data_IF_616852215273
#
_entry.id   IF_616852215273
#
_cell.length_a   1.000
_cell.length_b   1.000
_cell.length_c   1.000
_cell.angle_alpha   90.00
_cell.angle_beta   90.00
_cell.angle_gamma   90.00
#
_symmetry.space_group_name_H-M   'P 1'
#
loop_
_entity.id
_entity.type
_entity.pdbx_description
1 polymer ?
#
# COMPACT_ATOMS: atom_id res chain seq x y z
N UNK A 1 -2.92 -18.06 -4.58
CA UNK A 1 -3.61 -18.39 -3.08
C UNK A 1 -3.42 -19.11 -2.37
N UNK A 2 -3.90 -20.92 -2.69
CA UNK A 2 -3.76 -21.65 -1.76
C UNK A 2 -2.13 -21.46 -0.48
N UNK A 3 -0.97 -21.24 -0.90
CA UNK A 3 -0.21 -20.96 -0.02
C UNK A 3 -0.44 -19.91 1.19
N UNK A 4 -1.22 -18.54 0.82
CA UNK A 4 -1.41 -17.71 1.66
C UNK A 4 -2.75 -18.43 2.88
N UNK A 5 -3.67 -18.69 2.04
CA UNK A 5 -4.72 -19.49 2.52
C UNK A 5 -4.26 -20.10 3.72
N UNK A 6 -3.01 -21.03 3.40
CA UNK A 6 -2.10 -22.18 4.30
C UNK A 6 -1.49 -21.40 5.96
N UNK A 7 -1.00 -19.96 5.48
CA UNK A 7 -0.42 -18.96 6.35
C UNK A 7 -1.97 -18.70 7.32
N UNK A 8 -2.92 -18.74 7.30
CA UNK A 8 -3.93 -18.24 7.91
C UNK A 8 -3.97 -16.81 7.66
N UNK A 9 -3.75 -15.98 6.30
CA UNK A 9 -2.94 -14.85 6.51
C UNK A 9 -4.41 -14.11 5.42
N UNK A 10 -5.08 -12.75 5.61
CA UNK A 10 -6.10 -12.05 4.54
C UNK A 10 -5.47 -11.52 3.50
N UNK A 11 -5.62 -11.56 2.52
CA UNK A 11 -5.41 -10.93 1.62
C UNK A 11 -6.52 -10.44 0.33
N UNK A 12 -5.42 -9.44 -0.24
CA UNK A 12 -6.51 -8.35 -0.97
C UNK A 12 -5.93 -8.32 -2.45
N UNK A 13 -6.54 -8.61 -3.42
CA UNK A 13 -5.87 -8.92 -4.74
C UNK A 13 -6.73 -7.95 -5.87
N UNK A 14 -6.26 -7.08 -6.77
CA UNK A 14 -7.05 -6.59 -7.97
C UNK A 14 -7.00 -8.23 -8.91
N UNK A 15 -8.10 -8.20 -9.53
CA UNK A 15 -8.13 -9.32 -10.67
C UNK A 15 -8.88 -8.23 -11.93
N UNK A 16 -8.71 -9.71 -12.72
CA UNK A 16 -8.77 -8.71 -14.57
C UNK A 16 -10.24 -9.06 -14.37
N UNK A 17 -10.66 -8.13 -15.50
CA UNK A 17 -11.57 -7.97 -15.92
C UNK A 17 -12.65 -9.61 -16.19
N UNK A 18 -12.02 -10.10 -17.31
CA UNK A 18 -12.05 -11.46 -18.22
C UNK A 18 -12.31 -12.80 -16.88
N UNK A 19 -11.24 -12.68 -15.64
CA UNK A 19 -11.27 -13.48 -14.57
C UNK A 19 -12.77 -13.94 -14.26
N UNK A 20 -13.23 -15.57 -15.19
CA UNK A 20 -14.00 -16.39 -15.00
C UNK A 20 -14.54 -16.57 -13.09
N UNK A 21 -16.13 -16.58 -12.82
CA UNK A 21 -16.35 -16.92 -11.39
C UNK A 21 -17.82 -17.77 -12.03
N UNK A 22 -18.26 -18.88 -11.15
CA UNK A 22 -19.52 -19.55 -11.11
C UNK A 22 -20.38 -18.60 -10.35
N UNK A 23 -21.46 -18.67 -10.90
CA UNK A 23 -22.32 -17.38 -10.60
C UNK A 23 -23.65 -17.81 -10.86
N UNK A 24 -24.87 -18.31 -10.29
CA UNK A 24 -26.63 -18.13 -10.61
C UNK A 24 -27.04 -16.90 -10.64
N UNK A 25 -26.98 -16.55 -12.13
CA UNK A 25 -27.63 -14.95 -12.32
C UNK A 25 -29.04 -14.96 -11.87
N UNK A 26 -30.04 -16.50 -11.98
CA UNK A 26 -31.92 -16.18 -11.71
C UNK A 26 -31.59 -17.53 -11.04
N UNK A 27 -32.67 -17.20 -9.83
CA UNK A 27 -32.68 -18.40 -9.08
C UNK A 27 -33.05 -20.04 -9.77
N UNK A 28 -34.00 -19.91 -10.73
CA UNK A 28 -34.43 -20.67 -11.86
C UNK A 28 -33.32 -21.52 -12.17
N UNK A 29 -32.46 -20.77 -13.14
CA UNK A 29 -31.20 -21.35 -13.54
C UNK A 29 -29.86 -21.79 -13.14
N UNK A 30 -29.52 -22.60 -13.73
CA UNK A 30 -28.22 -23.45 -12.91
C UNK A 30 -26.99 -22.42 -13.30
N UNK A 31 -26.58 -22.33 -12.31
CA UNK A 31 -24.93 -21.62 -12.43
C UNK A 31 -24.10 -21.77 -13.58
N UNK A 32 -23.16 -21.10 -13.77
CA UNK A 32 -22.76 -20.66 -14.79
C UNK A 32 -21.02 -20.21 -15.08
N UNK A 33 -20.29 -20.38 -15.50
CA UNK A 33 -19.09 -19.74 -15.83
C UNK A 33 -19.35 -18.38 -16.37
N UNK A 34 -19.44 -17.34 -15.65
CA UNK A 34 -18.82 -15.59 -16.64
C UNK A 34 -18.26 -15.28 -16.32
N UNK A 35 -17.66 -14.43 -16.64
CA UNK A 35 -16.79 -13.03 -16.33
C UNK A 35 -17.20 -11.80 -15.31
N UNK A 36 -16.33 -11.98 -14.61
CA UNK A 36 -16.35 -10.97 -13.26
C UNK A 36 -17.17 -9.45 -13.96
N UNK A 37 -17.19 -8.96 -14.75
CA UNK A 37 -16.98 -7.58 -15.76
C UNK A 37 -18.35 -8.24 -15.68
N UNK A 38 -19.92 -9.32 -16.06
CA UNK A 38 -20.68 -9.62 -16.69
C UNK A 38 -21.63 -9.64 -15.21
N UNK A 39 -21.24 -9.32 -13.99
CA UNK A 39 -21.75 -9.82 -13.09
C UNK A 39 -22.55 -8.32 -12.58
N UNK A 40 -23.93 -8.54 -11.79
CA UNK A 40 -24.73 -7.72 -12.47
C UNK A 40 -24.12 -6.69 -10.91
N UNK A 41 -23.41 -5.43 -11.97
CA UNK A 41 -22.70 -4.38 -11.20
C UNK A 41 -23.48 -3.23 -11.17
N UNK A 42 -24.14 -2.86 -10.18
CA UNK A 42 -25.07 -1.58 -10.27
C UNK A 42 -23.89 -0.13 -10.27
N UNK A 43 -23.94 0.70 -11.88
CA UNK A 43 -23.17 1.30 -12.33
C UNK A 43 -22.42 2.37 -11.56
N UNK A 44 -23.21 2.57 -10.43
CA UNK A 44 -22.33 4.03 -9.71
C UNK A 44 -22.35 3.40 -8.20
N UNK A 45 -22.55 1.90 -7.73
CA UNK A 45 -21.88 1.79 -6.36
C UNK A 45 -21.04 0.54 -6.07
N UNK A 46 -20.53 0.56 -4.91
CA UNK A 46 -19.95 -0.91 -4.62
C UNK A 46 -20.85 -1.69 -3.90
N UNK A 47 -20.76 -2.93 -4.39
CA UNK A 47 -21.54 -4.56 -4.51
C UNK A 47 -20.05 -5.41 -4.38
N UNK A 48 -20.56 -5.81 -3.08
CA UNK A 48 -20.30 -7.48 -2.89
C UNK A 48 -20.61 -8.70 -3.09
N UNK A 49 -20.13 -9.19 -3.02
CA UNK A 49 -20.50 -11.21 -3.65
C UNK A 49 -19.93 -11.83 -2.40
N UNK A 50 -20.15 -12.52 -1.87
CA UNK A 50 -19.55 -13.54 -1.32
C UNK A 50 -19.88 -15.12 -1.47
N UNK A 51 -18.46 -15.41 -0.74
CA UNK A 51 -18.37 -16.94 -1.33
C UNK A 51 -19.04 -17.69 -2.84
N UNK A 52 -18.32 -16.74 -3.89
CA UNK A 52 -17.93 -16.66 -5.12
C UNK A 52 -17.08 -17.77 -5.40
N UNK A 53 -16.80 -18.76 -6.25
CA UNK A 53 -16.26 -19.69 -6.74
C UNK A 53 -15.38 -19.03 -7.82
N UNK A 54 -14.24 -19.52 -7.52
CA UNK A 54 -13.13 -18.53 -8.72
C UNK A 54 -12.41 -20.26 -9.86
N UNK A 55 -12.13 -19.87 -10.68
CA UNK A 55 -11.43 -20.80 -11.54
C UNK A 55 -11.98 -22.23 -11.33
N UNK A 56 -11.23 -23.24 -12.32
CA UNK A 56 -11.52 -24.61 -12.31
C UNK A 56 -11.77 -25.63 -11.04
N UNK A 57 -10.80 -25.03 -10.54
CA UNK A 57 -10.67 -25.61 -8.56
C UNK A 57 -11.30 -25.00 -8.16
N UNK A 58 -12.46 -24.49 -8.78
CA UNK A 58 -13.55 -24.18 -7.19
C UNK A 58 -12.96 -23.21 -6.24
N UNK A 59 -12.09 -22.61 -5.87
CA UNK A 59 -11.51 -21.43 -4.95
C UNK A 59 -12.74 -20.64 -4.49
N UNK A 60 -13.27 -20.28 -3.00
CA UNK A 60 -14.04 -19.68 -2.80
C UNK A 60 -13.85 -18.35 -1.89
N UNK A 61 -13.98 -17.34 -2.99
CA UNK A 61 -13.70 -16.26 -1.97
C UNK A 61 -14.64 -15.14 -2.08
N UNK A 62 -14.68 -14.06 -1.32
CA UNK A 62 -14.96 -12.70 -1.84
C UNK A 62 -14.71 -11.95 -2.94
N UNK A 63 -15.63 -11.25 -3.21
CA UNK A 63 -15.52 -10.34 -4.58
C UNK A 63 -15.74 -8.94 -3.98
N UNK A 64 -15.31 -7.78 -3.80
CA UNK A 64 -15.67 -6.41 -3.69
C UNK A 64 -15.10 -5.70 -4.98
N UNK A 65 -17.02 -4.90 -5.66
CA UNK A 65 -16.56 -4.09 -6.86
C UNK A 65 -17.04 -2.86 -6.29
N UNK A 66 -15.65 -2.25 -6.23
CA UNK A 66 -15.16 -0.84 -5.71
C UNK A 66 -15.57 0.13 -7.16
N UNK A 67 -16.49 1.32 -7.16
CA UNK A 67 -16.63 2.11 -8.18
C UNK A 67 -16.16 3.52 -7.18
N UNK A 68 -14.85 4.14 -7.28
CA UNK A 68 -15.09 5.34 -7.14
C UNK A 68 -15.53 6.50 -7.77
N UNK A 69 -15.97 7.20 -7.52
CA UNK A 69 -16.45 8.98 -8.66
C UNK A 69 -15.07 9.73 -8.66
N UNK A 70 -15.11 9.83 -10.20
CA UNK A 70 -13.78 10.11 -10.77
C UNK A 70 -12.93 9.31 -11.26
N UNK A 71 -12.92 8.05 -10.96
CA UNK A 71 -12.24 7.24 -11.55
C UNK A 71 -12.82 6.43 -12.85
N UNK A 72 -12.23 6.11 -13.78
CA UNK A 72 -12.92 5.67 -15.48
C UNK A 72 -12.68 4.00 -15.26
N UNK A 73 -12.44 3.36 -13.92
CA UNK A 73 -12.10 2.11 -13.91
C UNK A 73 -13.05 1.53 -12.58
N UNK A 74 -13.79 0.89 -12.41
CA UNK A 74 -13.58 0.09 -10.85
C UNK A 74 -12.33 -0.78 -10.50
N UNK A 75 -12.28 -0.93 -9.34
CA UNK A 75 -11.57 -2.07 -8.72
C UNK A 75 -12.47 -3.00 -8.84
N UNK A 76 -11.89 -4.08 -9.09
CA UNK A 76 -12.62 -5.70 -8.67
C UNK A 76 -11.36 -6.52 -7.42
N UNK A 77 -12.15 -6.07 -6.89
CA UNK A 77 -10.92 -6.74 -6.00
C UNK A 77 -11.56 -8.31 -4.77
N UNK A 78 -10.99 -9.23 -5.10
CA UNK A 78 -11.07 -10.31 -3.91
C UNK A 78 -10.14 -10.79 -3.02
N UNK A 79 -10.94 -11.35 -1.84
CA UNK A 79 -10.30 -11.52 -0.73
C UNK A 79 -10.99 -12.73 0.15
N UNK A 80 -10.15 -13.58 1.05
CA UNK A 80 -10.67 -14.54 1.96
C UNK A 80 -10.92 -13.73 2.97
N UNK A 81 -11.02 -12.32 3.67
CA UNK A 81 -11.70 -11.57 4.68
C UNK A 81 -12.31 -11.08 4.51
N UNK A 82 -13.29 -10.19 4.97
CA UNK A 82 -14.15 -9.07 4.91
C UNK A 82 -14.08 -8.19 3.89
N UNK A 83 -14.97 -8.57 2.69
CA UNK A 83 -15.01 -7.57 1.47
C UNK A 83 -15.59 -6.01 1.64
N UNK A 84 -15.94 -5.81 2.60
CA UNK A 84 -16.68 -4.37 2.98
C UNK A 84 -14.96 -3.76 3.37
N UNK A 85 -14.35 -4.11 3.96
CA UNK A 85 -12.76 -3.74 3.93
C UNK A 85 -11.74 -3.96 3.10
N UNK A 86 -12.33 -4.63 1.93
CA UNK A 86 -11.10 -4.83 0.69
C UNK A 86 -10.74 -3.44 0.13
N UNK A 87 -11.47 -2.76 0.14
CA UNK A 87 -11.39 -1.01 -0.78
C UNK A 87 -10.03 -0.22 0.19
N UNK A 88 -10.15 -0.39 1.41
CA UNK A 88 -9.50 0.44 2.13
C UNK A 88 -8.03 -0.59 2.82
N UNK A 89 -8.07 -1.84 3.03
CA UNK A 89 -7.07 -2.44 2.91
C UNK A 89 -6.04 -2.94 1.09
N UNK A 90 -6.69 -2.70 0.22
CA UNK A 90 -6.03 -2.38 -1.01
C UNK A 90 -5.78 -1.20 -0.94
N UNK A 91 -6.22 -0.02 -0.62
CA UNK A 91 -5.76 1.30 -0.45
C UNK A 91 -4.90 1.66 0.15
N UNK A 92 -4.05 1.03 1.15
CA UNK A 92 -2.84 0.64 1.92
C UNK A 92 -1.47 0.30 1.00
N UNK A 93 -1.72 -0.22 -0.06
CA UNK A 93 -0.71 -0.36 -0.84
C UNK A 93 -0.13 1.07 -1.86
N UNK A 94 -1.06 1.87 -2.13
CA UNK A 94 -0.46 3.69 -2.56
C UNK A 94 0.30 4.40 -1.71
N UNK A 95 0.15 3.76 -0.52
CA UNK A 95 0.35 4.85 0.78
C UNK A 95 1.65 3.91 0.93
N UNK A 96 2.37 2.63 1.06
CA UNK A 96 3.38 1.77 1.67
C UNK A 96 4.30 1.02 0.26
N UNK A 97 3.34 0.21 -0.46
CA UNK A 97 4.57 -0.22 -1.21
C UNK A 97 4.82 0.14 -2.19
N UNK A 98 3.83 1.10 -2.69
CA UNK A 98 4.67 2.14 -4.32
C UNK A 98 5.48 3.23 -3.88
N UNK A 99 5.25 3.30 -2.72
CA UNK A 99 5.67 4.91 -1.94
C UNK A 99 7.28 3.88 -2.34
N UNK A 100 7.55 2.80 -1.27
CA UNK A 100 8.34 2.32 -1.14
C UNK A 100 9.32 1.71 -2.57
N UNK A 101 8.85 1.16 -3.71
CA UNK A 101 9.06 1.36 -4.68
C UNK A 101 10.09 2.57 -5.55
N UNK A 102 8.82 3.42 -5.39
CA UNK A 102 9.18 4.80 -5.85
C UNK A 102 10.82 5.37 -4.97
N UNK A 103 10.69 5.34 -3.72
CA UNK A 103 11.73 5.77 -3.06
C UNK A 103 12.70 4.92 -3.21
N UNK A 104 13.04 3.76 -3.99
CA UNK A 104 14.43 2.34 -4.18
C UNK A 104 14.66 3.34 -5.82
N UNK A 105 13.37 3.55 -6.98
CA UNK A 105 13.58 4.01 -8.41
C UNK A 105 14.44 5.13 -8.47
N UNK A 106 13.76 5.88 -7.82
CA UNK A 106 13.77 7.64 -7.89
C UNK A 106 14.98 8.44 -7.03
N UNK A 107 14.21 8.06 -5.34
CA UNK A 107 15.10 8.89 -4.54
C UNK A 107 16.21 9.02 -4.13
N UNK A 108 17.26 8.87 -4.37
CA UNK A 108 18.67 8.69 -4.50
C UNK A 108 19.33 7.00 -4.28
N UNK A 109 18.48 6.14 -4.58
CA UNK A 109 19.36 4.68 -4.21
C UNK A 109 18.80 4.29 -5.95
N UNK A 110 18.68 4.53 -6.67
CA UNK A 110 18.63 4.77 -8.32
C UNK A 110 18.83 2.65 -8.38
N UNK A 111 18.42 2.06 -8.40
CA UNK A 111 18.25 0.68 -7.87
C UNK A 111 18.01 0.21 -9.53
N UNK A 112 17.71 0.58 -10.43
CA UNK A 112 17.82 0.52 -11.76
C UNK A 112 19.14 0.82 -12.74
N UNK A 113 19.66 1.71 -11.61
CA UNK A 113 20.80 2.04 -12.42
C UNK A 113 21.93 0.83 -11.80
N UNK A 114 21.91 0.69 -10.96
CA UNK A 114 23.16 -0.02 -10.20
C UNK A 114 23.97 -1.33 -11.22
N UNK A 115 23.21 -1.24 -12.26
CA UNK A 115 24.38 -2.45 -13.56
C UNK A 115 24.75 -3.86 -12.49
N UNK A 116 24.06 -4.25 -11.21
CA UNK A 116 24.53 -5.10 -10.97
C UNK A 116 23.72 -6.57 -10.96
N UNK A 117 24.74 -7.51 -12.06
CA UNK A 117 23.82 -8.48 -12.74
C UNK A 117 23.81 -9.61 -12.11
N UNK A 118 24.65 -10.24 -10.91
CA UNK A 118 24.58 -11.54 -9.87
C UNK A 118 23.06 -11.27 -9.11
N UNK A 119 22.45 -12.29 -9.22
CA UNK A 119 21.12 -12.48 -8.19
C UNK A 119 21.53 -12.02 -7.19
N UNK A 120 22.19 -13.13 -6.80
CA UNK A 120 22.50 -13.08 -5.04
C UNK A 120 23.49 -11.47 -4.85
N UNK A 121 24.28 -10.69 -5.51
CA UNK A 121 24.67 -9.43 -4.88
C UNK A 121 23.35 -8.43 -4.87
N UNK A 122 22.68 -8.83 -6.05
CA UNK A 122 21.11 -7.55 -6.17
C UNK A 122 20.40 -8.07 -4.89
N UNK A 123 19.96 -9.07 -4.49
CA UNK A 123 19.48 -9.56 -3.20
C UNK A 123 19.88 -9.29 -2.03
N UNK A 124 21.26 -9.03 -1.80
CA UNK A 124 22.10 -7.97 -0.63
C UNK A 124 22.11 -6.70 -0.36
N UNK A 125 22.07 -5.77 -1.90
CA UNK A 125 21.85 -4.78 -1.92
C UNK A 125 20.68 -4.38 -1.94
N UNK A 126 19.37 -4.88 -2.60
CA UNK A 126 18.08 -4.85 -2.30
C UNK A 126 17.56 -4.90 -0.42
N UNK A 127 18.38 -6.07 -0.02
CA UNK A 127 18.08 -5.72 1.87
C UNK A 127 18.65 -4.89 1.97
N UNK A 128 19.96 -4.78 2.10
CA UNK A 128 20.43 -3.27 2.63
C UNK A 128 19.83 -1.81 2.34
N UNK A 129 19.18 -1.86 0.89
CA UNK A 129 18.39 -0.33 0.46
C UNK A 129 17.47 -0.26 1.44
N UNK A 130 16.06 -1.93 1.45
CA UNK A 130 15.32 -1.35 2.77
C UNK A 130 15.33 -1.45 3.91
N UNK A 131 16.89 -1.65 4.67
CA UNK A 131 16.94 -1.09 6.13
C UNK A 131 17.19 -0.10 6.24
N UNK A 132 17.83 0.78 4.90
CA UNK A 132 18.08 1.94 5.51
C UNK A 132 16.60 3.03 5.27
N UNK A 133 16.11 2.03 4.14
CA UNK A 133 14.76 3.03 3.83
C UNK A 133 13.84 3.16 5.31
N UNK A 134 14.00 1.77 5.97
CA UNK A 134 13.16 1.90 7.45
C UNK A 134 13.77 2.51 8.21
N UNK A 135 14.74 2.60 8.47
CA UNK A 135 15.69 3.69 9.41
C UNK A 135 15.40 4.68 9.16
N UNK A 136 15.59 5.18 7.51
CA UNK A 136 15.17 6.45 7.48
C UNK A 136 13.72 6.94 7.92
N UNK A 137 12.87 6.64 7.18
CA UNK A 137 11.34 6.13 7.68
C UNK A 137 11.15 6.68 9.06
N UNK A 138 11.70 5.56 10.05
CA UNK A 138 11.84 5.80 11.05
C UNK A 138 12.29 7.38 11.74
N UNK A 139 13.43 7.38 11.44
CA UNK A 139 13.99 8.93 12.02
C UNK A 139 13.66 9.99 11.24
N UNK A 140 12.40 9.93 10.32
CA UNK A 140 11.55 10.97 9.54
C UNK A 140 10.00 11.07 10.56
N UNK A 141 10.43 10.35 11.13
CA UNK A 141 9.03 9.62 11.99
C UNK A 141 9.13 10.34 13.45
N UNK A 142 10.05 10.01 14.35
CA UNK A 142 10.60 10.69 15.42
C UNK A 142 10.36 12.30 15.16
N UNK A 143 10.88 12.88 14.25
CA UNK A 143 10.57 14.39 14.26
C UNK A 143 9.58 14.85 14.09
N UNK A 144 8.16 14.26 13.77
CA UNK A 144 7.14 14.39 13.40
C UNK A 144 6.09 14.61 14.65
N UNK A 145 6.56 14.04 15.70
CA UNK A 145 6.50 13.57 17.19
C UNK A 145 6.96 14.90 17.64
N UNK A 146 7.89 15.59 17.68
CA UNK A 146 8.40 16.43 18.65
C UNK A 146 8.61 18.15 17.94
N UNK A 147 7.75 18.19 17.34
CA UNK A 147 6.82 19.31 16.31
C UNK A 147 7.40 21.42 16.98
N UNK A 148 8.24 21.38 17.97
CA UNK A 148 9.12 22.63 18.29
C UNK A 148 9.72 22.99 17.28
N UNK A 149 11.27 21.92 17.81
CA UNK A 149 12.21 22.21 16.95
C UNK A 149 12.33 22.32 15.13
N UNK A 150 11.45 21.60 14.80
CA UNK A 150 11.08 21.17 13.23
C UNK A 150 10.39 21.67 12.34
N UNK A 151 9.58 22.55 13.61
CA UNK A 151 8.49 24.04 12.51
C UNK A 151 9.49 25.59 11.48
N UNK A 152 10.90 25.04 11.90
CA UNK A 152 12.25 25.90 11.32
C UNK A 152 12.25 25.42 10.05
N UNK A 153 12.60 23.97 10.06
CA UNK A 153 13.03 22.78 8.51
C UNK A 153 11.77 23.15 7.07
N UNK A 154 10.68 24.14 8.23
CA UNK A 154 9.78 23.48 6.23
C UNK A 154 8.96 22.23 6.44
N UNK A 155 9.14 21.75 6.53
CA UNK A 155 8.49 20.45 7.05
C UNK A 155 7.09 20.42 6.84
N UNK A 156 6.42 21.29 7.54
CA UNK A 156 5.36 21.48 7.80
C UNK A 156 4.38 22.82 7.66
N UNK A 157 3.30 22.74 6.91
CA UNK A 157 3.38 23.87 6.38
C UNK A 157 1.45 23.80 7.54
N UNK A 158 1.11 24.98 7.84
CA UNK A 158 -0.34 25.33 8.76
C UNK A 158 -0.64 26.17 7.26
N UNK A 159 -2.12 25.56 6.94
CA UNK A 159 -3.15 26.60 6.27
C UNK A 159 -4.16 26.59 6.65
N UNK A 160 -4.39 27.71 7.01
CA UNK A 160 -5.41 28.60 7.80
C UNK A 160 -7.00 28.45 6.53
N UNK A 161 -7.97 27.52 6.91
CA UNK A 161 -9.17 28.29 5.87
C UNK A 161 -9.94 28.49 7.33
N UNK A 162 -11.25 29.22 6.58
CA UNK A 162 -12.01 30.26 7.18
C UNK A 162 -12.55 29.79 8.74
N UNK A 163 -12.48 28.34 8.70
CA UNK A 163 -13.23 27.71 10.40
C UNK A 163 -12.11 26.70 10.57
N UNK A 164 -11.36 26.12 9.81
CA UNK A 164 -9.90 25.15 10.87
C UNK A 164 -8.83 25.52 10.11
N UNK A 165 -7.72 25.04 11.07
CA UNK A 165 -6.00 25.41 10.88
C UNK A 165 -5.90 23.95 10.83
N UNK A 166 -5.46 23.55 9.23
CA UNK A 166 -4.61 21.91 8.98
C UNK A 166 -3.65 22.02 8.66
N UNK A 167 -2.76 21.27 9.61
CA UNK A 167 -1.15 21.45 9.23
C UNK A 167 -1.28 20.08 8.59
N UNK A 168 -0.43 20.44 7.00
CA UNK A 168 -0.13 18.85 6.89
C UNK A 168 1.07 19.15 6.41
N UNK A 169 1.69 17.78 6.48
CA UNK A 169 3.14 17.34 5.71
C UNK A 169 3.76 17.64 4.37
N UNK A 170 5.06 18.77 4.20
CA UNK A 170 5.00 18.90 2.88
C UNK A 170 6.12 17.65 2.23
N UNK A 171 6.46 16.76 3.11
CA UNK A 171 7.72 16.13 2.72
C UNK A 171 7.25 14.50 3.44
N UNK A 172 7.39 14.05 2.52
CA UNK A 172 7.53 12.34 2.76
C UNK A 172 8.24 12.34 4.81
N UNK A 173 8.57 11.28 5.12
CA UNK A 173 9.09 11.17 6.72
C UNK A 173 10.62 10.03 5.76
N UNK A 174 10.23 9.40 5.13
CA UNK A 174 11.81 8.79 4.27
C UNK A 174 12.19 10.38 3.74
N UNK A 175 11.86 11.59 3.06
CA UNK A 175 12.98 12.58 3.02
C UNK A 175 13.18 13.83 4.01
N UNK A 176 12.56 13.65 5.41
CA UNK A 176 12.39 14.31 6.15
C UNK A 176 13.82 13.30 7.32
N UNK A 177 13.71 12.18 7.22
CA UNK A 177 14.81 11.19 7.66
C UNK A 177 15.86 11.61 7.08
N UNK A 178 16.07 11.68 5.65
CA UNK A 178 17.36 11.71 4.82
C UNK A 178 17.72 13.37 4.84
N UNK A 179 17.05 13.87 4.82
CA UNK A 179 17.38 15.66 4.91
C UNK A 179 18.16 15.58 6.64
N UNK A 180 17.92 15.00 8.23
CA UNK A 180 18.47 14.84 9.02
C UNK A 180 19.69 14.15 9.09
N UNK A 181 19.59 13.26 7.91
CA UNK A 181 20.64 12.53 7.98
C UNK A 181 21.57 13.18 7.20
N UNK A 182 21.67 13.96 6.53
CA UNK A 182 22.72 14.51 5.75
C UNK A 182 23.36 15.64 6.49
N UNK A 183 22.15 16.21 6.87
CA UNK A 183 22.40 17.61 7.97
C UNK A 183 23.65 17.20 9.17
N UNK A 184 23.17 15.79 9.81
CA UNK A 184 24.47 15.14 10.85
C UNK A 184 25.19 14.56 10.34
N UNK A 185 25.39 14.37 9.07
CA UNK A 185 26.81 14.22 8.30
C UNK A 185 27.77 14.95 8.53
N UNK A 186 26.85 16.00 7.89
CA UNK A 186 27.76 17.76 7.46
C UNK A 186 28.18 18.36 8.51
N UNK A 187 27.77 18.36 9.71
CA UNK A 187 27.28 18.34 11.05
C UNK A 187 28.95 17.79 11.88
N UNK A 188 29.25 16.33 11.37
CA UNK A 188 29.85 15.63 12.58
C UNK A 188 28.93 15.69 13.78
N UNK A 189 27.80 15.46 13.66
CA UNK A 189 27.09 15.20 14.83
C UNK A 189 26.93 13.71 14.99
N UNK A 190 27.07 12.99 16.55
CA UNK A 190 26.27 11.52 16.17
C UNK A 190 24.44 11.63 16.26
N UNK A 191 24.44 10.61 15.52
CA UNK A 191 22.88 10.30 15.78
C UNK A 191 23.31 9.34 16.89
N UNK A 192 22.08 8.99 17.58
CA UNK A 192 21.29 8.04 18.35
C UNK A 192 20.48 7.21 17.70
N UNK A 193 20.64 5.81 17.66
CA UNK A 193 19.80 5.01 17.02
C UNK A 193 18.68 5.64 17.98
N UNK A 194 17.30 5.67 16.56
CA UNK A 194 16.08 5.61 17.55
C UNK A 194 16.05 4.55 18.43
N UNK A 195 15.66 4.54 19.82
CA UNK A 195 15.46 3.55 20.57
C UNK A 195 14.01 2.78 20.70
N UNK A 196 13.38 2.85 20.11
CA UNK A 196 11.68 2.34 20.02
C UNK A 196 11.62 1.98 18.09
N UNK A 197 12.00 1.09 17.71
CA UNK A 197 11.21 0.10 16.62
C UNK A 197 10.40 -0.37 17.40
N UNK A 198 8.98 0.44 18.10
CA UNK A 198 7.94 0.02 17.93
C UNK A 198 7.17 -0.59 16.96
N UNK A 199 7.42 -1.74 16.65
CA UNK A 199 5.95 -2.54 15.52
C UNK A 199 5.14 -1.94 16.57
N UNK A 200 4.36 -1.45 15.49
CA UNK A 200 2.81 -0.85 16.02
C UNK A 200 2.34 -2.39 15.90
N UNK A 201 1.79 -2.93 17.14
CA UNK A 201 0.73 -3.97 17.30
C UNK A 201 -0.33 -3.44 16.08
N UNK A 202 -0.76 -4.51 15.37
CA UNK A 202 -1.86 -4.04 14.59
C UNK A 202 -3.01 -4.52 15.46
#
# INVERSE_FOLDING_TARGET
MQYIDSLNDTFVFRCKQNLKVFYQKYPEKHKIWIPIIELPHHIHNSKIYTNLEFTKNRYVYNLAYCKSQGHKEAWLLITNGNPKLAKVHYGYRFGSIEFLFKAQKTNGFYLEECGIKKLHAFRNLYSLICIINLYLTCLGSDISKNSKSYKNIGFIITKNLPNKKYKYRVVSRFRAGLTLFKMAINCHRYFRLPTTFTLYDS
#
